data_IF_746437891602
#
_entry.id   IF_746437891602
#
_cell.length_a   1.000
_cell.length_b   1.000
_cell.length_c   1.000
_cell.angle_alpha   90.00
_cell.angle_beta   90.00
_cell.angle_gamma   90.00
#
_symmetry.space_group_name_H-M   'P 1'
#
loop_
_entity.id
_entity.type
_entity.pdbx_description
1 polymer ?
#
# COMPACT_ATOMS: atom_id res chain seq x y z
N UNK A 1 -9.69 -14.44 -11.74
CA UNK A 1 -8.84 -15.87 -10.99
C UNK A 1 -8.02 -14.52 -10.03
N UNK A 2 -7.70 -15.18 -8.94
CA UNK A 2 -6.68 -14.51 -7.88
C UNK A 2 -5.40 -14.91 -8.13
N UNK A 3 -4.67 -13.51 -7.88
CA UNK A 3 -3.43 -13.64 -8.00
C UNK A 3 -2.82 -14.48 -6.31
N UNK A 4 -1.94 -15.08 -6.21
CA UNK A 4 -1.02 -15.44 -5.01
C UNK A 4 0.26 -14.79 -5.01
N UNK A 5 0.66 -13.41 -6.34
CA UNK A 5 1.72 -13.21 -6.27
C UNK A 5 1.35 -11.64 -5.81
N UNK A 6 1.78 -11.17 -4.96
CA UNK A 6 1.87 -9.53 -4.41
C UNK A 6 2.26 -8.98 -5.32
N UNK A 7 1.79 -7.55 -5.53
CA UNK A 7 3.16 -6.65 -5.89
C UNK A 7 4.11 -6.16 -4.77
N UNK A 8 5.15 -6.04 -5.07
CA UNK A 8 6.16 -5.71 -3.94
C UNK A 8 7.02 -4.62 -4.34
N UNK A 9 7.17 -4.29 -2.89
CA UNK A 9 8.42 -2.60 -3.19
C UNK A 9 8.90 -2.73 -1.60
N UNK A 10 10.72 -2.65 -2.34
CA UNK A 10 11.87 -2.76 -1.42
C UNK A 10 11.27 -1.43 -0.67
N UNK A 11 11.88 -1.10 0.82
CA UNK A 11 11.56 -0.50 1.91
C UNK A 11 12.70 -0.19 2.17
N UNK A 12 13.12 1.13 2.10
CA UNK A 12 14.32 1.64 2.58
C UNK A 12 14.10 2.22 4.24
N UNK A 13 14.90 2.00 5.13
CA UNK A 13 14.09 1.96 6.98
C UNK A 13 15.52 3.14 6.88
N UNK A 14 15.41 4.91 6.91
CA UNK A 14 15.86 5.77 7.02
C UNK A 14 16.54 6.26 8.48
N UNK A 15 17.44 6.58 8.61
CA UNK A 15 17.70 7.23 9.68
C UNK A 15 16.58 7.95 10.99
N UNK A 16 16.28 9.03 10.06
CA UNK A 16 14.53 9.73 10.23
C UNK A 16 13.53 8.82 10.74
N UNK A 17 13.43 7.87 10.45
CA UNK A 17 12.76 6.88 10.75
C UNK A 17 12.18 6.27 12.27
N UNK A 18 13.37 6.09 12.96
CA UNK A 18 13.96 5.66 13.90
C UNK A 18 13.67 6.54 14.85
N UNK A 19 13.06 5.97 16.17
CA UNK A 19 12.71 7.11 17.07
C UNK A 19 13.53 6.56 18.50
N UNK A 20 13.48 7.36 19.65
CA UNK A 20 13.80 7.85 20.76
C UNK A 20 14.05 5.80 21.55
N UNK A 21 13.09 5.12 21.15
CA UNK A 21 13.18 3.74 21.48
C UNK A 21 13.96 2.76 20.74
N UNK A 22 14.62 3.10 19.71
CA UNK A 22 15.15 2.11 18.59
C UNK A 22 15.08 1.71 17.31
N UNK A 23 14.01 2.00 17.57
CA UNK A 23 12.84 1.19 15.88
C UNK A 23 12.07 2.12 15.04
N UNK A 24 11.38 1.77 14.30
CA UNK A 24 10.67 2.24 13.42
C UNK A 24 9.96 2.63 13.83
N UNK A 25 9.54 4.11 13.92
CA UNK A 25 7.84 4.82 14.53
C UNK A 25 7.26 4.24 14.25
N UNK A 26 5.57 3.84 15.14
CA UNK A 26 4.74 3.30 14.35
C UNK A 26 3.86 4.23 13.13
N UNK A 27 3.59 5.43 13.38
CA UNK A 27 3.69 6.42 12.40
C UNK A 27 4.19 6.27 11.15
N UNK A 28 5.50 5.56 11.04
CA UNK A 28 6.21 5.40 9.90
C UNK A 28 5.70 4.31 8.95
N UNK A 29 5.09 3.24 10.08
CA UNK A 29 4.46 1.74 9.00
C UNK A 29 3.47 2.27 8.03
N UNK A 30 2.89 3.21 8.07
CA UNK A 30 1.71 3.82 7.12
C UNK A 30 2.74 4.46 5.89
N UNK A 31 3.47 5.19 6.00
CA UNK A 31 4.39 6.07 5.18
C UNK A 31 4.85 4.82 4.24
N UNK A 32 5.41 3.43 4.88
CA UNK A 32 6.13 2.88 4.19
C UNK A 32 4.15 2.04 3.26
N UNK A 33 3.62 1.99 3.65
CA UNK A 33 2.50 1.53 3.19
C UNK A 33 1.95 2.55 1.88
N UNK A 34 2.36 3.75 2.02
CA UNK A 34 2.01 4.84 1.50
C UNK A 34 3.20 4.86 -0.24
N UNK A 35 4.35 3.97 0.63
CA UNK A 35 5.35 3.93 -0.75
C UNK A 35 5.14 3.02 -1.54
N UNK A 36 4.50 1.84 -1.12
CA UNK A 36 3.78 0.62 -1.85
C UNK A 36 2.52 1.54 -2.61
N UNK A 37 1.80 2.06 -2.25
CA UNK A 37 0.60 2.88 -3.10
C UNK A 37 1.26 3.55 -4.17
N UNK A 38 2.26 4.53 -4.12
CA UNK A 38 2.98 5.08 -4.97
C UNK A 38 3.36 4.17 -6.20
N UNK A 39 4.33 3.67 -5.33
CA UNK A 39 4.85 2.74 -6.56
C UNK A 39 3.84 1.66 -7.48
N UNK A 40 2.58 1.53 -6.99
CA UNK A 40 1.23 0.64 -7.30
C UNK A 40 0.93 1.41 -8.28
N UNK A 41 0.83 2.80 -8.32
CA UNK A 41 -0.10 3.54 -9.01
C UNK A 41 0.71 4.28 -10.39
N UNK A 42 2.24 4.04 -9.85
CA UNK A 42 3.19 4.01 -10.97
C UNK A 42 3.51 3.36 -11.86
N UNK A 43 3.58 2.04 -11.45
CA UNK A 43 3.58 0.75 -12.43
C UNK A 43 2.41 0.43 -12.90
N UNK A 44 1.44 0.20 -12.05
CA UNK A 44 0.21 -0.49 -12.77
C UNK A 44 -0.86 0.32 -13.12
N UNK A 45 -1.34 1.58 -12.44
CA UNK A 45 -2.36 2.67 -12.60
C UNK A 45 -1.46 3.24 -14.32
N UNK A 46 -0.20 3.66 -14.29
CA UNK A 46 0.56 4.69 -15.25
C UNK A 46 0.64 5.88 -14.65
N UNK A 47 0.54 6.12 -13.44
CA UNK A 47 0.46 7.42 -13.20
C UNK A 47 1.66 8.23 -13.37
N UNK A 48 1.77 9.35 -14.03
CA UNK A 48 3.21 10.12 -14.27
C UNK A 48 3.47 11.48 -13.61
N UNK A 49 1.86 12.10 -13.32
CA UNK A 49 1.59 13.45 -12.31
C UNK A 49 0.80 13.13 -11.41
N UNK A 50 1.37 13.51 -10.15
CA UNK A 50 0.54 13.77 -8.94
C UNK A 50 -1.49 14.00 -9.46
N UNK A 51 -1.27 14.73 -10.62
CA UNK A 51 -2.91 15.62 -11.26
C UNK A 51 -3.38 13.91 -11.45
N UNK A 52 -2.79 13.09 -12.00
CA UNK A 52 -3.27 11.64 -12.33
C UNK A 52 -3.98 10.80 -11.35
N UNK A 53 -3.65 11.11 -10.00
CA UNK A 53 -4.39 10.51 -8.75
C UNK A 53 -5.89 10.78 -8.69
N UNK A 54 -6.66 9.48 -8.48
CA UNK A 54 -8.16 9.88 -8.98
C UNK A 54 -8.97 9.21 -7.70
N UNK A 55 -8.05 8.80 -6.63
CA UNK A 55 -8.65 8.31 -5.25
C UNK A 55 -8.11 9.15 -4.19
N UNK A 56 -9.11 8.91 -2.55
CA UNK A 56 -8.94 9.60 -1.75
C UNK A 56 -8.66 8.35 -0.43
N UNK A 57 -7.91 8.43 0.18
CA UNK A 57 -8.17 6.96 1.33
C UNK A 57 -9.02 7.57 2.27
N UNK A 58 -9.95 6.33 2.12
CA UNK A 58 -11.03 6.46 3.43
C UNK A 58 -10.94 5.81 4.35
N UNK A 59 -9.67 4.96 4.54
CA UNK A 59 -9.30 4.06 5.70
C UNK A 59 -8.60 3.71 6.06
N UNK A 60 -7.61 3.65 7.09
CA UNK A 60 -6.14 3.04 6.91
C UNK A 60 -6.21 2.15 8.02
N UNK A 61 -5.48 0.97 8.34
CA UNK A 61 -5.52 0.39 9.43
C UNK A 61 -4.13 -0.17 9.62
N UNK A 62 -3.16 -0.60 10.73
CA UNK A 62 -1.83 -1.40 10.74
C UNK A 62 -1.93 -2.16 11.93
N UNK A 63 -1.42 -3.21 11.87
CA UNK A 63 -1.43 -4.58 13.56
C UNK A 63 0.16 -4.47 13.57
N UNK A 64 0.67 -4.15 14.14
CA UNK A 64 3.00 -4.17 14.85
C UNK A 64 2.49 -5.29 15.26
N UNK A 65 3.49 -6.18 14.56
CA UNK A 65 3.47 -7.22 15.07
C UNK A 65 4.84 -7.58 15.46
N UNK A 66 5.96 -7.10 15.01
CA UNK A 66 7.32 -7.11 15.07
C UNK A 66 8.06 -5.64 15.03
N UNK A 67 8.88 -5.22 16.07
CA UNK A 67 9.54 -4.01 15.67
C UNK A 67 10.66 -3.93 14.68
N UNK A 68 10.35 -2.85 13.81
CA UNK A 68 11.66 -2.74 12.57
C UNK A 68 13.33 -1.92 13.01
N UNK A 69 14.24 -2.64 13.03
CA UNK A 69 15.50 -2.04 13.63
C UNK A 69 15.81 -1.31 11.73
N UNK A 70 16.95 -0.49 12.49
CA UNK A 70 17.65 0.57 11.40
C UNK A 70 18.32 -0.58 10.17
N UNK A 71 18.77 -1.68 10.59
CA UNK A 71 19.59 -2.27 10.00
C UNK A 71 18.62 -3.61 9.32
N UNK A 72 17.03 -3.49 9.65
CA UNK A 72 16.50 -4.70 9.17
C UNK A 72 16.55 -3.98 7.31
N UNK A 73 16.32 -5.28 6.73
CA UNK A 73 15.88 -5.35 5.60
C UNK A 73 14.20 -5.52 5.63
N UNK A 74 13.63 -4.86 5.12
CA UNK A 74 11.86 -4.71 4.42
C UNK A 74 11.76 -4.77 3.07
N UNK A 75 10.76 -5.38 2.99
CA UNK A 75 10.22 -5.19 1.24
C UNK A 75 8.49 -5.54 1.92
N UNK A 76 7.77 -4.64 0.80
CA UNK A 76 6.46 -4.19 1.40
C UNK A 76 5.90 -5.31 0.13
N UNK A 77 4.74 -6.33 0.80
CA UNK A 77 3.89 -6.97 -0.40
C UNK A 77 2.13 -6.22 -0.01
N UNK A 78 1.24 -6.14 -1.43
CA UNK A 78 0.65 -5.84 -1.45
C UNK A 78 -0.45 -6.23 -2.81
N UNK A 79 -1.83 -6.88 -1.99
CA UNK A 79 -2.63 -7.41 -2.76
C UNK A 79 -3.95 -6.53 -2.86
N UNK A 80 -4.86 -6.19 -4.07
CA UNK A 80 -5.95 -5.98 -4.18
C UNK A 80 -7.17 -6.82 -3.31
N UNK A 81 -7.64 -6.31 -2.24
CA UNK A 81 -8.24 -7.01 -1.22
C UNK A 81 -9.63 -7.14 -1.63
N UNK A 82 -10.75 -6.13 -2.06
CA UNK A 82 -11.89 -5.67 -2.81
C UNK A 82 -11.93 -4.73 -4.02
N UNK A 83 -12.49 -4.87 -4.55
CA UNK A 83 -13.18 -4.04 -5.50
C UNK A 83 -14.66 -3.79 -5.36
N UNK A 84 -14.95 -2.41 -5.05
CA UNK A 84 -16.40 -2.35 -4.93
C UNK A 84 -17.18 -1.49 -6.27
N UNK A 85 -18.22 -0.81 -5.86
CA UNK A 85 -18.39 0.17 -6.82
C UNK A 85 -17.67 1.54 -7.24
N UNK A 86 -17.71 2.03 -6.16
CA UNK A 86 -16.52 3.38 -5.88
C UNK A 86 -15.35 2.95 -5.45
N UNK A 87 -15.06 2.21 -4.64
CA UNK A 87 -13.95 1.48 -3.77
C UNK A 87 -12.72 0.27 -4.08
N UNK A 88 -12.22 0.74 -3.98
CA UNK A 88 -10.93 -0.67 -3.83
C UNK A 88 -10.27 -0.89 -2.23
N UNK A 89 -10.00 -1.88 -2.01
CA UNK A 89 -9.29 -2.02 -0.91
C UNK A 89 -7.56 -2.54 -1.05
N UNK A 90 -6.44 -2.41 -0.58
CA UNK A 90 -5.52 -2.80 -0.96
C UNK A 90 -5.01 -4.08 0.96
N UNK A 91 -4.89 -4.77 0.68
CA UNK A 91 -3.80 -5.49 1.76
C UNK A 91 -2.27 -5.28 1.65
N UNK A 92 -1.61 -5.19 3.06
CA UNK A 92 -0.38 -4.50 3.22
C UNK A 92 0.24 -5.88 4.20
N UNK A 93 1.36 -6.24 3.84
CA UNK A 93 2.66 -7.25 4.71
C UNK A 93 3.96 -6.43 4.42
N UNK A 94 4.61 -6.09 5.70
CA UNK A 94 5.96 -5.86 6.12
C UNK A 94 6.32 -7.25 6.23
N UNK A 95 7.11 -7.25 5.60
CA UNK A 95 7.73 -8.89 5.90
C UNK A 95 9.41 -8.48 5.39
N UNK A 96 10.50 -9.56 6.11
CA UNK A 96 11.69 -9.90 5.62
C UNK A 96 11.87 -10.76 4.48
N UNK A 97 12.40 -9.90 3.32
CA UNK A 97 12.71 -10.41 1.99
C UNK A 97 13.50 -11.56 2.44
N UNK A 98 13.99 -11.83 3.48
CA UNK A 98 15.30 -13.42 3.52
C UNK A 98 14.32 -14.38 4.15
N UNK A 99 13.24 -14.43 4.91
CA UNK A 99 12.26 -14.59 5.55
C UNK A 99 11.37 -14.50 5.41
N UNK A 100 9.69 -14.48 4.41
CA UNK A 100 8.77 -13.79 4.58
C UNK A 100 7.49 -14.59 5.48
N UNK A 101 8.09 -15.14 6.43
CA UNK A 101 7.23 -15.72 7.67
C UNK A 101 7.36 -14.87 8.65
N UNK A 102 8.45 -13.97 8.47
CA UNK A 102 8.94 -13.05 9.83
C UNK A 102 8.28 -11.81 9.00
N UNK A 103 6.99 -11.44 9.73
CA UNK A 103 6.18 -10.33 9.38
C UNK A 103 6.47 -9.56 10.31
N UNK A 104 6.59 -7.75 9.86
CA UNK A 104 6.99 -7.01 10.81
C UNK A 104 5.65 -6.12 11.33
N UNK A 105 4.67 -6.10 9.73
CA UNK A 105 3.13 -5.62 10.42
C UNK A 105 2.28 -6.43 9.14
N UNK A 106 1.17 -5.96 9.15
CA UNK A 106 0.24 -5.92 8.46
C UNK A 106 -1.06 -5.25 8.44
N UNK A 107 -1.62 -4.96 7.13
CA UNK A 107 -2.61 -3.54 7.42
C UNK A 107 -3.91 -3.90 6.22
N UNK A 108 -4.32 -2.46 6.43
CA UNK A 108 -5.51 -2.65 4.86
C UNK A 108 -5.71 -1.15 5.07
N UNK A 109 -6.34 -1.12 3.56
CA UNK A 109 -6.63 0.69 3.61
C UNK A 109 -7.78 0.24 2.39
N UNK A 110 -8.48 0.97 2.18
CA UNK A 110 -9.97 2.04 1.71
C UNK A 110 -9.88 3.00 0.75
N UNK A 111 -10.04 3.03 -0.81
CA UNK A 111 -9.43 4.02 -1.65
C UNK A 111 -10.73 4.03 -2.35
N UNK A 112 -11.03 5.21 -2.04
CA UNK A 112 -12.30 5.82 -2.71
C UNK A 112 -12.10 6.19 -3.65
N UNK A 113 -12.56 6.20 -5.15
CA UNK A 113 -12.53 7.10 -6.15
C UNK A 113 -13.28 8.31 -6.20
N UNK A 114 -11.88 9.12 -6.79
CA UNK A 114 -13.11 10.64 -6.42
C UNK A 114 -12.40 11.74 -8.17
N UNK A 115 -13.52 12.19 -8.20
CA UNK A 115 -13.34 13.10 -9.55
C UNK A 115 -12.93 15.02 -8.15
N UNK A 116 -11.85 15.19 -8.44
CA UNK A 116 -11.14 16.25 -8.11
C UNK A 116 -12.07 17.63 -8.53
N UNK A 117 -11.80 17.47 -10.05
CA UNK A 117 -12.65 18.93 -10.04
C UNK A 117 -14.57 18.92 -10.30
N UNK A 118 -14.86 17.58 -10.39
CA UNK A 118 -16.22 18.01 -9.27
C UNK A 118 -16.77 17.12 -8.19
N UNK A 119 -15.63 17.46 -7.63
CA UNK A 119 -15.37 17.41 -6.14
C UNK A 119 -16.35 16.13 -5.53
N UNK A 120 -16.61 14.89 -6.25
CA UNK A 120 -17.25 13.99 -5.93
C UNK A 120 -16.73 12.49 -5.73
N UNK A 121 -17.08 11.60 -5.48
CA UNK A 121 -16.82 10.36 -5.63
C UNK A 121 -17.40 9.62 -7.03
N UNK A 122 -16.66 9.15 -7.66
CA UNK A 122 -16.80 8.33 -8.84
C UNK A 122 -16.79 6.50 -8.55
N UNK A 123 -17.16 5.93 -9.92
CA UNK A 123 -17.52 4.86 -10.00
C UNK A 123 -15.91 4.67 -10.37
N UNK A 124 -15.29 3.25 -9.60
CA UNK A 124 -14.06 2.66 -10.22
C UNK A 124 -13.90 2.87 -11.99
N UNK A 125 -12.92 3.66 -12.31
CA UNK A 125 -12.72 3.46 -13.93
C UNK A 125 -12.79 2.21 -14.53
N UNK A 126 -13.16 1.60 -15.73
CA UNK A 126 -12.74 0.16 -15.94
C UNK A 126 -11.41 -0.13 -16.28
N UNK A 127 -10.98 0.95 -16.45
CA UNK A 127 -8.94 0.50 -16.81
C UNK A 127 -8.18 0.06 -15.66
N UNK A 128 -8.88 0.79 -14.54
CA UNK A 128 -8.43 0.69 -13.10
C UNK A 128 -8.96 -0.47 -12.34
N UNK A 129 -9.87 -1.14 -12.99
CA UNK A 129 -10.88 -1.84 -12.28
C UNK A 129 -9.93 -3.55 -13.33
N UNK A 130 -9.54 -3.65 -14.03
CA UNK A 130 -8.96 -4.29 -14.96
C UNK A 130 -7.80 -4.65 -14.39
N UNK A 131 -6.89 -3.38 -14.22
CA UNK A 131 -5.89 -3.62 -13.32
C UNK A 131 -5.73 -4.03 -12.09
N UNK A 132 -6.42 -3.34 -11.24
CA UNK A 132 -6.89 -3.93 -10.15
C UNK A 132 -6.94 -5.10 -9.75
N UNK A 133 -7.40 -6.33 -10.70
CA UNK A 133 -8.06 -7.24 -10.83
C UNK A 133 -6.76 -8.76 -10.64
N UNK A 134 -5.92 -7.91 -11.60
CA UNK A 134 -4.89 -8.29 -11.70
C UNK A 134 -3.97 -9.21 -10.71
N UNK A 135 -3.82 -8.26 -9.37
CA UNK A 135 -3.57 -8.48 -7.86
C UNK A 135 -4.37 -8.41 -6.82
N UNK A 136 -5.36 -9.10 -7.81
CA UNK A 136 -6.81 -9.46 -6.42
C UNK A 136 -6.39 -10.76 -6.00
N UNK A 137 -6.34 -10.99 -4.35
CA UNK A 137 -5.79 -12.13 -3.73
C UNK A 137 -6.99 -13.02 -3.54
#
# INVERSE_FOLDING_TARGET
MHSDKPFSTNIEVRFSDIDALGHVNNAVFFTYFEEGRKHFSKKVFGVVDISDFKFIMAHIQCDFIRPIQFNDHVILQMWVKDIGTKSFSFEYRLVDPSDETRVYAAGESIQVCYDYEKDRSIEVPAKMRERLTRYLK
#
